data_IF_500916035939
#
_entry.id   IF_500916035939
#
_cell.length_a   1.000
_cell.length_b   1.000
_cell.length_c   1.000
_cell.angle_alpha   90.00
_cell.angle_beta   90.00
_cell.angle_gamma   90.00
#
_symmetry.space_group_name_H-M   'P 1'
#
loop_
_entity.id
_entity.type
_entity.pdbx_description
1 polymer ?
#
# COMPACT_ATOMS: atom_id res chain seq x y z
N UNK A 1 13.56 -85.55 -46.76
CA UNK A 1 13.76 -84.80 -47.45
C UNK A 1 13.11 -83.49 -46.18
N UNK A 2 13.73 -83.02 -45.67
CA UNK A 2 13.77 -82.09 -44.60
C UNK A 2 12.96 -80.97 -44.54
N UNK A 3 11.80 -80.67 -43.99
CA UNK A 3 11.52 -79.49 -43.49
C UNK A 3 11.76 -78.75 -42.36
N UNK A 4 12.38 -77.80 -42.03
CA UNK A 4 12.56 -77.19 -40.98
C UNK A 4 11.71 -75.90 -40.66
N UNK A 5 10.95 -76.13 -39.70
CA UNK A 5 9.55 -75.34 -38.84
C UNK A 5 10.96 -74.22 -38.04
N UNK A 6 10.35 -73.23 -38.61
CA UNK A 6 10.93 -71.71 -38.03
C UNK A 6 9.76 -71.37 -36.77
N UNK A 7 9.92 -71.44 -36.01
CA UNK A 7 9.12 -70.93 -34.84
C UNK A 7 9.63 -69.22 -34.40
N UNK A 8 9.08 -68.09 -34.56
CA UNK A 8 8.88 -67.32 -34.70
C UNK A 8 8.40 -66.52 -32.91
N UNK A 9 9.30 -66.07 -32.07
CA UNK A 9 8.79 -66.38 -31.18
C UNK A 9 8.75 -64.18 -30.76
N UNK A 10 7.54 -63.91 -30.65
CA UNK A 10 7.39 -62.48 -30.64
C UNK A 10 7.34 -62.33 -28.96
N UNK A 11 8.16 -61.06 -28.68
CA UNK A 11 8.56 -60.48 -27.42
C UNK A 11 7.88 -59.34 -26.96
N UNK A 12 6.82 -59.24 -26.62
CA UNK A 12 6.01 -58.14 -26.16
C UNK A 12 6.51 -57.39 -25.34
N UNK A 13 7.40 -56.03 -25.72
CA UNK A 13 7.68 -55.79 -24.44
C UNK A 13 6.57 -54.06 -23.89
N UNK A 14 6.38 -54.48 -22.60
CA UNK A 14 5.60 -53.62 -21.79
C UNK A 14 6.41 -52.01 -21.39
N UNK A 15 6.20 -51.29 -22.57
CA UNK A 15 6.55 -50.05 -22.26
C UNK A 15 5.64 -49.57 -21.20
N UNK A 16 6.13 -49.18 -19.74
CA UNK A 16 5.73 -48.14 -18.69
C UNK A 16 5.82 -46.69 -18.88
N UNK A 17 4.56 -45.91 -19.16
CA UNK A 17 4.77 -44.64 -19.41
C UNK A 17 4.69 -44.33 -18.37
N UNK A 18 5.61 -43.77 -17.97
CA UNK A 18 6.48 -42.90 -16.07
C UNK A 18 5.59 -41.72 -16.46
N UNK A 19 4.04 -41.15 -16.15
CA UNK A 19 3.93 -39.96 -16.47
C UNK A 19 4.51 -39.12 -15.33
N UNK A 20 5.56 -38.81 -15.51
CA UNK A 20 5.94 -37.24 -14.75
C UNK A 20 5.17 -36.46 -14.11
N UNK A 21 4.12 -36.36 -12.96
CA UNK A 21 3.54 -35.22 -12.69
C UNK A 21 4.63 -33.97 -12.61
N UNK A 22 4.71 -33.50 -13.49
CA UNK A 22 5.04 -31.87 -13.24
C UNK A 22 4.33 -31.09 -12.34
N UNK A 23 5.12 -30.91 -10.86
CA UNK A 23 4.50 -30.48 -9.66
C UNK A 23 4.34 -28.81 -10.46
N UNK A 24 3.07 -28.56 -10.09
CA UNK A 24 2.45 -27.15 -10.66
C UNK A 24 2.91 -26.46 -10.09
N UNK A 25 3.72 -25.42 -10.53
CA UNK A 25 4.14 -24.35 -9.78
C UNK A 25 3.35 -23.15 -8.81
N UNK A 26 3.28 -22.73 -7.74
CA UNK A 26 2.01 -22.73 -7.47
C UNK A 26 1.86 -21.19 -7.78
N UNK A 27 0.12 -21.34 -8.35
CA UNK A 27 -0.21 -20.33 -8.82
C UNK A 27 -0.01 -18.78 -8.16
N UNK A 28 0.76 -17.73 -9.38
CA UNK A 28 0.64 -16.13 -8.25
C UNK A 28 -0.88 -15.75 -8.02
N UNK A 29 -0.64 -15.68 -6.69
CA UNK A 29 -1.57 -14.52 -5.80
C UNK A 29 -1.99 -13.50 -6.81
N UNK A 30 -3.01 -13.54 -7.55
CA UNK A 30 -3.63 -12.77 -8.27
C UNK A 30 -4.13 -11.26 -7.45
N UNK A 31 -4.82 -10.39 -8.18
CA UNK A 31 -5.62 -8.98 -7.64
C UNK A 31 -6.60 -9.67 -6.42
N UNK A 32 -7.43 -10.52 -6.39
CA UNK A 32 -8.12 -11.10 -5.47
C UNK A 32 -7.78 -11.84 -4.23
N UNK A 33 -6.52 -12.55 -5.00
CA UNK A 33 -5.78 -13.16 -3.48
C UNK A 33 -5.09 -12.35 -2.62
N UNK A 34 -4.51 -11.31 -3.30
CA UNK A 34 -4.18 -10.42 -2.31
C UNK A 34 -4.52 -9.30 -1.95
N UNK A 35 -5.97 -8.87 -2.45
CA UNK A 35 -7.18 -8.11 -1.63
C UNK A 35 -7.72 -9.36 -0.51
N UNK A 36 -7.50 -10.68 -0.45
CA UNK A 36 -8.27 -11.85 0.55
C UNK A 36 -7.18 -11.64 1.22
N UNK A 37 -5.83 -11.68 1.33
CA UNK A 37 -4.87 -11.75 2.30
C UNK A 37 -4.77 -10.39 3.38
N UNK A 38 -5.18 -8.83 2.77
CA UNK A 38 -5.64 -7.79 3.72
C UNK A 38 -7.10 -7.87 4.68
N UNK A 39 -7.75 -8.92 4.03
CA UNK A 39 -9.43 -9.16 4.64
C UNK A 39 -9.11 -10.03 5.53
N UNK A 40 -8.14 -11.03 5.45
CA UNK A 40 -7.99 -12.37 6.23
C UNK A 40 -7.28 -11.71 7.51
N UNK A 41 -6.11 -10.60 7.69
CA UNK A 41 -5.44 -9.84 8.52
C UNK A 41 -6.83 -9.36 9.48
N UNK A 42 -7.33 -7.90 8.33
CA UNK A 42 -8.04 -7.48 9.28
C UNK A 42 -9.26 -8.49 10.25
N UNK A 43 -9.77 -9.49 9.73
CA UNK A 43 -10.43 -10.41 10.22
C UNK A 43 -9.77 -10.98 11.50
N UNK A 44 -8.64 -11.78 11.53
CA UNK A 44 -7.95 -12.21 12.57
C UNK A 44 -7.56 -11.04 14.01
N UNK A 45 -7.39 -9.99 13.27
CA UNK A 45 -7.19 -8.61 14.36
C UNK A 45 -8.74 -8.66 15.06
N UNK A 46 -9.87 -8.62 14.41
CA UNK A 46 -11.19 -8.21 15.24
C UNK A 46 -10.96 -9.31 16.33
N UNK A 47 -10.79 -11.04 15.57
CA UNK A 47 -11.11 -11.68 16.66
C UNK A 47 -10.06 -12.26 17.44
N UNK A 48 -9.00 -11.34 17.38
CA UNK A 48 -7.93 -11.72 18.14
C UNK A 48 -7.23 -12.96 18.21
N UNK A 49 -7.25 -13.60 17.21
CA UNK A 49 -6.70 -14.69 16.39
C UNK A 49 -5.98 -15.10 15.06
N UNK A 50 -4.79 -14.75 15.31
CA UNK A 50 -4.08 -14.75 14.17
C UNK A 50 -2.94 -16.67 13.39
N UNK A 51 -3.63 -16.77 14.49
CA UNK A 51 -3.03 -18.62 14.28
C UNK A 51 -3.31 -18.97 12.83
N UNK A 52 -4.74 -18.76 12.77
CA UNK A 52 -5.07 -18.81 11.07
C UNK A 52 -4.76 -18.45 9.79
N UNK A 53 -3.91 -17.16 9.80
CA UNK A 53 -3.21 -16.83 8.78
C UNK A 53 -2.12 -17.71 8.15
N UNK A 54 -2.30 -17.25 6.80
CA UNK A 54 -1.25 -17.94 5.73
C UNK A 54 0.07 -17.50 6.22
N UNK A 55 0.95 -17.58 6.97
CA UNK A 55 2.04 -17.24 6.72
C UNK A 55 3.50 -17.56 6.72
N UNK A 56 4.42 -17.40 6.43
CA UNK A 56 5.66 -17.75 6.12
C UNK A 56 6.70 -18.08 7.14
N UNK A 57 7.46 -18.56 7.25
CA UNK A 57 7.80 -19.14 8.60
C UNK A 57 9.37 -18.00 8.68
N UNK A 58 9.67 -17.14 7.23
CA UNK A 58 10.51 -16.36 7.71
C UNK A 58 9.56 -14.75 7.40
N UNK A 59 8.49 -14.96 8.23
CA UNK A 59 7.43 -13.75 8.44
C UNK A 59 8.42 -12.89 8.98
N UNK A 60 8.30 -11.55 9.20
CA UNK A 60 8.72 -10.24 9.38
C UNK A 60 7.44 -9.12 9.64
N UNK A 61 7.27 -8.65 10.72
CA UNK A 61 6.43 -8.21 10.70
C UNK A 61 6.79 -6.58 11.55
N UNK A 62 6.19 -5.67 11.42
CA UNK A 62 6.21 -4.34 12.06
C UNK A 62 5.02 -3.49 12.68
N UNK A 63 4.92 -2.64 13.78
CA UNK A 63 4.11 -1.92 13.83
C UNK A 63 4.71 -0.71 14.90
N UNK A 64 4.37 0.49 14.03
CA UNK A 64 4.54 1.52 14.25
C UNK A 64 6.58 1.61 14.08
N UNK A 65 6.66 0.96 12.95
CA UNK A 65 7.93 0.53 12.72
C UNK A 65 9.23 0.22 13.61
N UNK A 66 8.36 -0.47 14.68
CA UNK A 66 9.28 -1.78 15.56
C UNK A 66 8.49 -2.88 15.12
N UNK A 67 9.95 -3.58 15.16
CA UNK A 67 9.78 -5.14 14.92
C UNK A 67 9.50 -5.96 16.03
N UNK A 68 8.34 -6.76 15.92
CA UNK A 68 8.21 -7.91 16.51
C UNK A 68 7.46 -8.84 16.39
N UNK A 69 7.51 -9.95 16.86
CA UNK A 69 6.08 -11.22 16.59
C UNK A 69 4.87 -11.21 16.61
N UNK A 70 4.30 -11.74 15.70
CA UNK A 70 2.81 -10.95 15.00
C UNK A 70 1.99 -11.51 16.03
N UNK A 71 2.18 -12.44 17.38
CA UNK A 71 1.20 -12.18 18.76
C UNK A 71 1.63 -11.35 19.26
N UNK A 72 2.55 -10.50 19.06
CA UNK A 72 2.59 -9.34 20.15
C UNK A 72 2.60 -7.94 19.68
N UNK A 73 1.87 -8.03 18.63
CA UNK A 73 1.23 -6.67 17.91
C UNK A 73 0.32 -6.27 18.47
N UNK A 74 0.27 -5.33 19.23
CA UNK A 74 -0.71 -4.52 19.74
C UNK A 74 -2.12 -4.28 19.04
N UNK A 75 -2.33 -4.32 18.05
CA UNK A 75 -3.31 -4.34 17.61
C UNK A 75 -3.83 -5.70 17.88
N UNK A 76 -3.07 -6.61 17.61
CA UNK A 76 -4.38 -8.08 17.69
C UNK A 76 -5.15 -8.26 19.31
N UNK A 77 -4.46 -7.41 20.17
CA UNK A 77 -5.52 -7.84 21.06
C UNK A 77 -6.10 -6.13 21.66
N UNK A 78 -6.06 -5.13 20.47
CA UNK A 78 -6.79 -3.94 21.03
C UNK A 78 -8.02 -3.91 19.87
N UNK A 79 -7.89 -4.38 18.15
CA UNK A 79 -9.33 -4.27 17.52
C UNK A 79 -10.22 -4.87 17.80
N UNK A 80 -11.41 -4.33 17.93
CA UNK A 80 -12.33 -5.08 18.45
C UNK A 80 -13.34 -4.56 16.93
N UNK A 81 -13.60 -4.12 16.04
CA UNK A 81 -14.31 -3.78 14.73
C UNK A 81 -13.43 -3.06 13.50
N UNK A 82 -14.53 -3.40 12.25
CA UNK A 82 -13.82 -2.32 11.38
C UNK A 82 -15.50 -1.15 11.30
N UNK A 83 -14.40 -0.78 10.66
CA UNK A 83 -15.79 0.71 10.56
C UNK A 83 -15.96 1.44 8.94
N UNK A 84 -15.86 0.18 7.97
CA UNK A 84 -16.39 0.52 6.80
C UNK A 84 -15.20 0.94 5.70
N UNK A 85 -14.68 2.03 6.31
CA UNK A 85 -13.89 2.81 5.26
C UNK A 85 -12.85 1.60 5.10
N UNK A 86 -12.65 1.44 3.93
CA UNK A 86 -11.55 0.65 3.18
C UNK A 86 -11.13 1.57 1.79
N UNK A 87 -9.74 1.43 1.67
CA UNK A 87 -9.19 1.88 0.41
C UNK A 87 -8.04 0.94 0.12
N UNK A 88 -7.87 -0.14 -1.17
CA UNK A 88 -7.06 -1.07 -1.17
C UNK A 88 -5.46 -0.30 -2.08
N UNK A 89 -4.90 -1.13 -2.18
CA UNK A 89 -3.73 -0.76 -3.14
C UNK A 89 -2.65 -1.83 -3.59
N UNK A 90 -2.84 -2.36 -4.46
CA UNK A 90 -2.72 -3.57 -5.33
C UNK A 90 -1.30 -3.82 -5.56
N UNK A 91 -0.54 -3.96 -6.00
CA UNK A 91 0.62 -4.22 -6.92
C UNK A 91 1.21 -5.85 -7.01
N UNK A 92 0.29 -6.15 -7.97
CA UNK A 92 0.37 -7.76 -8.68
C UNK A 92 1.74 -8.15 -9.13
N UNK A 93 2.64 -7.75 -9.82
CA UNK A 93 3.86 -7.78 -10.17
C UNK A 93 4.48 -8.05 -8.78
N UNK A 94 4.26 -6.86 -7.90
CA UNK A 94 5.51 -7.07 -6.86
C UNK A 94 4.66 -8.10 -5.74
N UNK A 95 3.87 -8.46 -5.81
CA UNK A 95 3.12 -9.25 -5.04
C UNK A 95 2.70 -8.54 -3.44
N UNK A 96 2.51 -6.83 -3.60
CA UNK A 96 2.45 -6.53 -2.35
C UNK A 96 0.92 -5.82 -2.75
N UNK A 97 0.41 -5.89 -1.36
CA UNK A 97 -1.07 -5.24 -1.27
C UNK A 97 -0.83 -4.34 0.11
N UNK A 98 -1.67 -3.47 -0.09
CA UNK A 98 -1.76 -2.52 1.72
C UNK A 98 -3.49 -1.61 0.96
N UNK A 99 -3.68 -1.44 2.34
CA UNK A 99 -5.13 -1.02 2.80
C UNK A 99 -4.69 0.62 3.29
N UNK A 100 -5.45 1.45 3.38
CA UNK A 100 -5.92 2.75 4.53
C UNK A 100 -7.84 2.40 4.78
N UNK A 101 -7.62 1.84 5.96
CA UNK A 101 -8.51 1.46 6.47
C UNK A 101 -8.68 2.17 8.09
N UNK A 102 -10.25 2.15 7.99
CA UNK A 102 -10.57 2.25 9.33
C UNK A 102 -11.21 1.20 10.20
N UNK A 103 -10.67 1.16 11.27
CA UNK A 103 -10.76 0.20 12.52
C UNK A 103 -11.13 1.21 14.05
N UNK A 104 -11.67 -0.37 15.26
CA UNK A 104 -12.00 0.26 16.27
C UNK A 104 -11.00 -0.04 17.03
N UNK A 105 -10.84 0.07 18.15
CA UNK A 105 -10.28 -0.14 19.55
C UNK A 105 -10.89 0.51 20.79
N UNK A 106 -12.31 -0.88 21.07
CA UNK A 106 -12.33 -0.61 22.40
C UNK A 106 -13.50 0.65 22.05
N UNK A 107 -14.37 1.18 20.72
CA UNK A 107 -15.12 1.91 20.59
C UNK A 107 -15.13 3.01 19.98
N UNK A 108 -13.24 3.50 20.06
CA UNK A 108 -12.75 4.93 19.51
C UNK A 108 -12.31 3.80 18.07
N UNK A 109 -12.22 5.37 17.23
CA UNK A 109 -11.94 5.02 15.50
C UNK A 109 -10.41 4.90 15.77
N UNK A 110 -9.64 4.36 14.73
CA UNK A 110 -8.05 4.17 14.44
C UNK A 110 -8.37 4.33 13.41
N UNK A 111 -7.41 5.05 12.57
CA UNK A 111 -7.04 4.95 11.43
C UNK A 111 -5.77 4.18 11.09
N UNK A 112 -5.57 3.05 10.18
CA UNK A 112 -4.61 1.60 10.15
C UNK A 112 -4.15 1.57 8.75
N UNK A 113 -2.91 2.20 8.50
CA UNK A 113 -2.46 1.61 7.54
C UNK A 113 -1.80 -0.03 7.07
N UNK A 114 -2.36 -0.49 6.56
CA UNK A 114 -2.09 -2.01 6.61
C UNK A 114 -1.15 -2.87 5.16
N UNK A 115 -0.16 -2.79 5.42
CA UNK A 115 0.96 -3.28 3.79
C UNK A 115 1.15 -4.88 4.27
N UNK A 116 1.22 -5.60 2.94
CA UNK A 116 1.28 -6.86 3.42
C UNK A 116 2.53 -7.38 1.98
N UNK A 117 3.27 -8.15 1.90
CA UNK A 117 4.13 -8.92 1.04
C UNK A 117 3.79 -10.68 1.17
N UNK A 118 3.16 -10.82 0.16
CA UNK A 118 3.06 -12.10 -0.30
C UNK A 118 3.78 -12.92 -1.75
N UNK A 119 4.18 -13.94 -0.98
CA UNK A 119 5.21 -14.97 -1.99
C UNK A 119 4.86 -16.02 -1.78
N UNK A 120 4.07 -16.59 -3.16
CA UNK A 120 3.48 -18.13 -3.13
C UNK A 120 2.90 -18.25 -2.38
N UNK A 121 1.63 -17.41 -1.98
CA UNK A 121 0.66 -17.41 -1.14
C UNK A 121 0.27 -17.25 0.21
N UNK A 122 1.49 -17.01 0.42
CA UNK A 122 2.25 -16.80 1.92
C UNK A 122 1.95 -15.22 2.14
N UNK A 123 1.89 -14.55 3.58
CA UNK A 123 2.54 -13.84 3.52
C UNK A 123 3.82 -13.44 4.76
N UNK A 124 4.77 -12.98 3.77
CA UNK A 124 6.17 -12.75 3.90
C UNK A 124 6.50 -11.50 5.36
N UNK A 125 5.91 -10.35 4.65
CA UNK A 125 5.97 -9.15 5.35
C UNK A 125 4.40 -8.28 6.00
N UNK A 126 4.66 -8.08 7.15
CA UNK A 126 3.15 -7.31 7.61
C UNK A 126 4.02 -5.86 8.68
N UNK A 127 3.03 -4.73 7.79
CA UNK A 127 3.60 -3.63 7.86
C UNK A 127 1.95 -2.82 8.45
N UNK A 128 2.30 -2.07 9.88
CA UNK A 128 0.73 -1.87 10.25
C UNK A 128 1.30 -0.41 10.67
N UNK A 129 0.48 0.32 10.85
CA UNK A 129 0.31 2.06 11.33
C UNK A 129 -0.67 2.70 11.59
N UNK A 130 -0.98 2.53 12.74
CA UNK A 130 -2.35 3.09 13.41
C UNK A 130 -1.89 4.23 14.19
N UNK A 131 -3.04 5.31 13.23
CA UNK A 131 -2.97 6.37 14.01
C UNK A 131 -4.56 6.36 14.92
N UNK A 132 -4.33 7.03 15.95
CA UNK A 132 -5.67 6.99 17.13
C UNK A 132 -5.97 8.49 17.21
N UNK A 133 -4.95 9.84 17.21
CA UNK A 133 -5.73 10.95 17.65
C UNK A 133 -5.15 11.75 16.71
N UNK A 134 -5.74 13.51 17.21
CA UNK A 134 -4.92 14.43 16.02
C UNK A 134 -3.23 14.36 16.51
N UNK A 135 -2.69 14.66 18.20
CA UNK A 135 -1.39 14.07 18.62
C UNK A 135 -1.10 13.50 17.78
N UNK A 136 -1.24 11.98 17.65
CA UNK A 136 -0.94 11.37 16.95
C UNK A 136 -0.30 11.49 15.41
N UNK A 137 -1.27 12.08 14.44
CA UNK A 137 -1.42 12.41 13.36
C UNK A 137 -1.43 14.15 12.61
N UNK A 138 -1.57 14.54 13.41
CA UNK A 138 -1.39 16.57 13.20
C UNK A 138 -2.81 16.86 12.90
N UNK A 139 -3.63 15.81 12.34
CA UNK A 139 -4.86 15.85 11.78
C UNK A 139 -5.63 14.65 11.84
N UNK A 140 -6.93 14.56 12.38
CA UNK A 140 -7.99 13.22 12.61
C UNK A 140 -9.27 13.61 12.33
N UNK A 141 -9.73 13.28 11.10
CA UNK A 141 -10.87 14.22 10.42
C UNK A 141 -11.65 12.38 10.63
N UNK A 142 -11.87 11.79 11.07
CA UNK A 142 -12.74 10.37 11.18
C UNK A 142 -14.42 10.71 10.36
N UNK A 143 -14.73 11.78 10.15
CA UNK A 143 -16.26 12.17 9.61
C UNK A 143 -15.33 12.29 7.75
N UNK A 144 -14.17 12.47 7.74
CA UNK A 144 -14.32 12.41 5.94
C UNK A 144 -13.43 11.14 5.77
N UNK A 145 -13.98 10.16 6.48
CA UNK A 145 -13.40 8.78 5.99
C UNK A 145 -14.45 7.85 6.22
N UNK A 146 -16.30 8.56 5.95
CA UNK A 146 -17.05 7.56 5.85
C UNK A 146 -17.08 6.73 4.86
N UNK A 147 -16.46 6.95 3.61
CA UNK A 147 -16.34 5.76 2.41
C UNK A 147 -15.08 6.97 1.25
N UNK A 148 -14.42 5.48 0.94
CA UNK A 148 -13.23 5.57 -0.18
C UNK A 148 -13.63 6.91 -1.08
N UNK A 149 -12.90 7.86 -1.64
CA UNK A 149 -13.52 8.37 -2.70
C UNK A 149 -14.12 8.00 -4.13
N UNK A 150 -14.98 8.50 -4.74
CA UNK A 150 -14.98 7.81 -6.27
C UNK A 150 -14.04 8.20 -6.76
N UNK A 151 -13.04 9.19 -6.66
CA UNK A 151 -11.69 9.33 -7.61
C UNK A 151 -10.49 7.76 -7.38
N UNK A 152 -10.57 7.72 -6.33
CA UNK A 152 -9.54 7.25 -6.10
C UNK A 152 -10.10 5.45 -6.61
N UNK A 153 -11.28 5.36 -6.56
CA UNK A 153 -12.03 3.68 -7.21
C UNK A 153 -12.58 3.96 -8.49
N UNK A 154 -12.03 5.29 -9.31
CA UNK A 154 -12.66 5.12 -11.06
C UNK A 154 -11.45 3.91 -11.33
N UNK A 155 -11.82 3.38 -11.82
CA UNK A 155 -11.07 2.38 -12.68
C UNK A 155 -10.43 2.75 -14.53
N UNK A 156 -9.87 3.38 -14.27
CA UNK A 156 -9.69 4.24 -16.01
C UNK A 156 -9.52 2.94 -17.18
N UNK A 157 -10.02 3.74 -18.32
CA UNK A 157 -9.73 2.77 -19.62
C UNK A 157 -8.58 2.51 -19.73
N UNK A 158 -8.19 0.99 -20.52
CA UNK A 158 -6.58 0.96 -20.95
C UNK A 158 -6.34 1.59 -21.02
N UNK A 159 -6.74 2.92 -22.30
CA UNK A 159 -5.88 4.22 -23.29
C UNK A 159 -5.62 5.31 -22.34
N UNK A 160 -5.97 5.37 -21.23
CA UNK A 160 -6.21 6.53 -19.67
C UNK A 160 -5.15 5.99 -18.88
N UNK A 161 -4.87 4.85 -18.64
CA UNK A 161 -3.44 4.69 -17.90
C UNK A 161 -2.56 4.62 -18.71
N UNK A 162 -1.44 5.10 -17.16
CA UNK A 162 0.21 5.42 -17.93
C UNK A 162 0.90 4.00 -17.74
N UNK A 163 2.07 3.67 -18.46
CA UNK A 163 2.81 2.85 -18.03
C UNK A 163 3.43 2.53 -16.51
N UNK A 164 3.63 1.74 -15.80
CA UNK A 164 4.32 1.62 -14.49
C UNK A 164 5.26 3.23 -14.32
N UNK A 165 6.49 3.01 -15.15
CA UNK A 165 7.51 4.30 -15.02
C UNK A 165 6.59 5.51 -15.21
N UNK A 166 5.59 5.91 -15.81
CA UNK A 166 5.13 7.14 -15.84
C UNK A 166 4.06 7.23 -14.94
N UNK A 167 3.42 6.04 -14.42
CA UNK A 167 2.75 6.84 -13.13
C UNK A 167 4.21 6.91 -11.79
N UNK A 168 4.79 6.23 -11.77
CA UNK A 168 5.95 6.69 -10.76
C UNK A 168 7.15 7.66 -11.18
N UNK A 169 6.79 8.25 -12.28
CA UNK A 169 7.43 9.56 -12.64
C UNK A 169 6.75 10.55 -12.24
N UNK A 170 5.09 10.72 -12.35
CA UNK A 170 4.36 11.28 -12.05
C UNK A 170 4.45 11.52 -10.21
N UNK A 171 3.98 10.52 -10.01
CA UNK A 171 3.78 10.88 -8.47
C UNK A 171 4.86 11.28 -7.71
N UNK A 172 6.56 10.68 -8.43
CA UNK A 172 7.22 11.23 -7.76
C UNK A 172 8.10 12.65 -7.59
N UNK A 173 7.22 13.55 -8.61
CA UNK A 173 7.16 15.11 -9.02
C UNK A 173 6.53 15.47 -7.63
N UNK A 174 5.75 14.73 -6.35
CA UNK A 174 5.26 14.89 -5.44
C UNK A 174 6.58 15.38 -4.25
N UNK A 175 7.08 14.43 -4.06
CA UNK A 175 8.29 14.41 -2.91
C UNK A 175 9.05 15.74 -3.52
N UNK A 176 9.43 15.85 -4.78
CA UNK A 176 10.41 16.43 -5.16
C UNK A 176 10.14 17.75 -5.20
N UNK A 177 9.03 18.42 -5.63
CA UNK A 177 8.26 19.89 -4.97
C UNK A 177 8.37 19.98 -3.49
N UNK A 178 8.33 19.06 -2.69
CA UNK A 178 8.35 19.26 -0.97
C UNK A 178 9.57 19.64 -0.89
N UNK A 179 11.00 18.88 -1.54
CA UNK A 179 11.93 19.33 -1.10
C UNK A 179 12.62 20.62 -1.83
N UNK A 180 12.00 20.92 -3.29
CA UNK A 180 12.92 21.39 -3.52
C UNK A 180 12.30 22.98 -3.84
N UNK A 181 10.76 22.76 -4.31
CA UNK A 181 10.15 24.04 -4.33
C UNK A 181 9.12 25.07 -3.61
N UNK A 182 8.89 25.90 -4.19
CA UNK A 182 8.35 26.61 -3.33
C UNK A 182 6.20 26.19 -3.71
N UNK A 183 6.09 25.74 -4.98
CA UNK A 183 5.06 25.50 -5.35
C UNK A 183 4.81 24.04 -5.53
N UNK A 184 4.55 23.44 -6.63
CA UNK A 184 4.38 22.01 -6.96
C UNK A 184 4.53 22.12 -8.32
N UNK A 185 3.98 23.28 -9.17
CA UNK A 185 4.08 23.75 -10.16
C UNK A 185 5.77 24.03 -10.55
N UNK A 186 6.54 24.59 -9.68
CA UNK A 186 7.81 24.80 -10.04
C UNK A 186 8.48 23.41 -10.68
N UNK A 187 8.12 22.55 -10.40
CA UNK A 187 8.35 21.01 -10.27
C UNK A 187 8.13 20.39 -11.82
N UNK A 188 7.12 21.12 -12.45
CA UNK A 188 5.80 19.95 -13.33
C UNK A 188 4.97 19.17 -13.11
N UNK A 189 4.45 18.86 -11.80
CA UNK A 189 4.19 18.02 -11.12
C UNK A 189 2.65 17.96 -12.03
N UNK A 190 2.27 16.63 -12.69
CA UNK A 190 1.27 17.10 -13.32
C UNK A 190 -0.40 17.14 -12.99
N UNK A 191 -0.49 17.79 -12.48
CA UNK A 191 -1.79 17.49 -11.21
C UNK A 191 -2.83 18.22 -12.46
N UNK A 192 -4.19 17.39 -12.08
CA UNK A 192 -5.38 17.72 -12.75
C UNK A 192 -5.85 18.88 -12.21
N UNK A 193 -6.65 19.63 -13.01
CA UNK A 193 -7.25 21.21 -12.28
C UNK A 193 -7.90 21.07 -11.68
N UNK A 194 -8.81 20.03 -11.34
CA UNK A 194 -9.64 19.57 -9.92
C UNK A 194 -9.07 18.69 -8.99
N UNK A 195 -7.66 18.22 -9.03
CA UNK A 195 -6.94 17.52 -8.48
C UNK A 195 -7.18 18.09 -7.04
N UNK A 196 -7.08 17.15 -5.83
CA UNK A 196 -7.09 17.41 -4.52
C UNK A 196 -6.53 16.46 -3.74
N UNK A 197 -6.04 16.90 -2.31
CA UNK A 197 -5.52 16.16 -1.60
C UNK A 197 -6.15 15.97 -0.01
N UNK A 198 -6.40 14.85 0.14
CA UNK A 198 -6.77 14.32 1.80
C UNK A 198 -5.84 14.08 2.33
N UNK A 199 -5.78 14.29 3.86
CA UNK A 199 -4.73 13.95 4.81
C UNK A 199 -5.66 13.92 6.03
N UNK A 200 -5.61 12.00 6.29
CA UNK A 200 -6.21 11.70 7.61
C UNK A 200 -7.70 12.45 7.73
N UNK A 201 -7.87 12.21 6.55
CA UNK A 201 -9.79 12.67 6.60
C UNK A 201 -9.97 13.84 6.44
N UNK A 202 -8.99 14.42 5.96
CA UNK A 202 -9.21 16.06 5.75
C UNK A 202 -8.88 16.44 4.63
N UNK A 203 -9.96 17.37 3.76
CA UNK A 203 -8.89 17.89 2.88
C UNK A 203 -8.35 19.52 2.83
N UNK A 204 -6.72 19.11 2.34
CA UNK A 204 -5.37 19.85 2.58
C UNK A 204 -5.67 20.85 1.45
N UNK A 205 -5.80 20.24 -0.04
CA UNK A 205 -5.99 20.96 -0.78
C UNK A 205 -6.79 20.72 -2.12
N UNK A 206 -7.63 21.54 -3.11
CA UNK A 206 -7.84 21.25 -3.99
C UNK A 206 -9.50 22.18 -4.30
N UNK A 207 -10.45 22.07 -5.01
CA UNK A 207 -11.43 23.01 -5.44
C UNK A 207 -12.56 23.48 -4.03
N UNK A 208 -12.36 22.40 -2.88
CA UNK A 208 -13.20 22.38 -1.96
C UNK A 208 -12.70 22.80 -0.76
N UNK A 209 -11.50 22.85 -0.69
CA UNK A 209 -10.19 23.29 0.04
C UNK A 209 -10.70 24.52 0.93
N UNK A 210 -10.77 24.74 2.40
CA UNK A 210 -10.91 26.00 3.12
C UNK A 210 -10.20 25.74 4.48
N UNK A 211 -9.51 25.15 4.36
CA UNK A 211 -7.68 24.92 5.03
C UNK A 211 -6.97 26.04 5.64
N UNK A 212 -7.07 26.46 4.49
CA UNK A 212 -5.81 27.91 4.37
C UNK A 212 -6.21 28.70 3.04
N UNK A 213 -5.51 29.84 3.20
CA UNK A 213 -5.44 30.69 1.94
C UNK A 213 -4.81 30.20 0.35
N UNK A 214 -5.14 29.79 -0.55
CA UNK A 214 -4.90 29.17 -1.89
C UNK A 214 -4.17 27.99 -1.40
N UNK A 215 -5.15 27.04 -0.43
CA UNK A 215 -5.34 25.45 -0.98
C UNK A 215 -5.99 24.70 -2.06
N UNK A 216 -6.85 25.59 -2.57
CA UNK A 216 -8.05 25.29 -3.22
C UNK A 216 -7.60 25.13 -5.22
N UNK A 217 -6.43 25.26 -4.96
CA UNK A 217 -5.58 24.56 -5.98
C UNK A 217 -4.23 23.91 -5.81
N UNK A 218 -3.96 22.50 -5.36
CA UNK A 218 -3.04 21.85 -5.54
C UNK A 218 -1.71 22.27 -5.87
N UNK A 219 -1.73 22.25 -7.21
CA UNK A 219 -0.56 22.35 -8.07
C UNK A 219 0.07 24.04 -7.27
N UNK A 220 -0.37 24.94 -6.82
CA UNK A 220 0.03 26.33 -7.04
C UNK A 220 0.49 26.69 -5.47
N UNK A 221 -0.88 25.39 -4.61
CA UNK A 221 -0.52 25.67 -3.02
C UNK A 221 1.04 25.64 -2.52
N UNK A 222 0.93 27.30 -1.60
CA UNK A 222 2.41 27.35 -1.05
C UNK A 222 2.72 26.12 -0.08
N UNK A 223 4.75 25.81 -0.68
CA UNK A 223 4.64 24.75 0.09
C UNK A 223 5.85 25.12 1.07
N UNK A 224 5.98 26.52 1.70
CA UNK A 224 6.82 26.69 2.54
C UNK A 224 6.66 26.54 4.53
N UNK A 225 5.65 25.51 4.35
CA UNK A 225 5.22 24.93 5.70
C UNK A 225 6.46 23.75 5.95
N UNK A 226 6.91 23.16 4.63
CA UNK A 226 7.48 22.29 4.71
C UNK A 226 8.95 22.66 4.57
N UNK A 227 8.99 23.62 4.33
CA UNK A 227 10.38 24.15 4.81
C UNK A 227 11.39 23.67 5.99
N UNK A 228 10.46 23.29 6.73
CA UNK A 228 11.07 22.91 8.29
C UNK A 228 11.10 21.32 8.83
N UNK A 229 10.71 21.13 7.45
CA UNK A 229 10.65 19.06 7.73
C UNK A 229 11.78 18.72 6.74
N UNK A 230 12.40 19.61 6.14
CA UNK A 230 13.92 18.87 5.63
C UNK A 230 13.08 17.91 4.03
N UNK A 231 14.03 17.30 3.61
CA UNK A 231 13.49 16.23 2.49
C UNK A 231 13.27 14.80 3.08
N UNK A 232 11.70 14.45 1.90
CA UNK A 232 11.32 13.40 2.87
C UNK A 232 12.51 12.09 1.99
N UNK A 233 12.39 10.72 2.43
CA UNK A 233 12.88 10.00 2.52
C UNK A 233 11.74 9.19 2.02
N UNK A 234 11.96 8.80 0.49
CA UNK A 234 10.55 8.36 -0.18
C UNK A 234 10.79 6.80 -0.64
N UNK A 235 9.78 6.15 0.03
CA UNK A 235 10.06 4.44 -0.18
C UNK A 235 8.79 4.28 -1.19
N UNK A 236 8.50 3.59 -2.69
CA UNK A 236 7.53 3.22 -3.46
C UNK A 236 7.41 2.18 -2.76
N UNK A 237 6.02 1.70 -2.57
CA UNK A 237 5.18 0.49 -1.83
C UNK A 237 4.81 -0.09 -2.34
N UNK A 238 4.15 0.73 -3.18
CA UNK A 238 3.20 -0.48 -4.39
C UNK A 238 2.63 0.86 -5.44
N UNK A 239 2.42 0.07 -6.42
CA UNK A 239 2.09 0.59 -8.22
C UNK A 239 0.78 -0.17 -8.44
N UNK A 240 -0.59 -0.07 -8.12
CA UNK A 240 -1.70 -0.28 -8.79
C UNK A 240 -1.98 -0.08 -10.18
N UNK A 241 -1.55 -0.67 -10.80
CA UNK A 241 -1.40 -0.92 -12.36
C UNK A 241 -2.40 -0.68 -13.45
N UNK A 242 -3.43 -1.16 -13.09
CA UNK A 242 -5.04 -1.72 -13.17
C UNK A 242 -5.66 -0.41 -12.46
N UNK A 243 -5.22 0.01 -11.20
CA UNK A 243 -6.14 1.08 -10.67
C UNK A 243 -5.25 3.05 -11.13
N UNK A 244 -4.29 2.76 -12.05
CA UNK A 244 -3.22 4.05 -11.83
C UNK A 244 -3.08 4.76 -10.70
N UNK A 245 -2.69 3.69 -9.68
CA UNK A 245 -2.21 4.33 -8.24
C UNK A 245 -0.47 3.93 -7.75
N UNK A 246 -0.14 4.95 -7.83
CA UNK A 246 1.15 4.69 -6.98
C UNK A 246 0.88 5.19 -5.60
N UNK A 247 1.58 3.99 -4.64
CA UNK A 247 1.19 4.27 -3.40
C UNK A 247 2.96 4.42 -2.57
N UNK A 248 3.01 5.75 -2.07
CA UNK A 248 4.75 5.98 -1.54
C UNK A 248 4.20 6.49 0.08
N UNK A 249 5.03 5.92 0.88
CA UNK A 249 5.90 5.73 1.99
C UNK A 249 6.51 7.46 1.64
N UNK A 250 6.45 8.62 2.57
CA UNK A 250 7.36 9.62 2.75
C UNK A 250 7.44 9.90 4.31
N UNK A 251 8.44 10.21 4.79
CA UNK A 251 8.78 10.74 6.01
C UNK A 251 9.90 11.93 5.85
N UNK A 252 9.72 12.92 6.68
CA UNK A 252 10.30 13.96 7.07
C UNK A 252 10.75 13.51 8.87
N UNK A 253 12.46 14.10 9.09
CA UNK A 253 12.79 14.88 10.05
C UNK A 253 12.58 15.93 10.49
N UNK A 254 12.29 16.12 11.51
CA UNK A 254 12.49 17.34 11.95
C UNK A 254 13.80 17.57 11.94
N UNK A 255 14.30 18.77 11.53
CA UNK A 255 15.95 19.58 11.94
C UNK A 255 16.35 19.78 13.35
N UNK A 256 15.63 19.12 14.61
CA UNK A 256 15.64 18.96 16.24
C UNK A 256 15.97 17.93 16.36
N UNK A 257 17.66 17.67 16.74
CA UNK A 257 17.72 16.47 17.25
C UNK A 257 17.08 16.19 18.35
N UNK A 258 16.54 14.84 18.16
CA UNK A 258 15.93 14.03 19.28
C UNK A 258 14.46 14.65 18.79
N UNK A 259 14.12 14.54 17.68
CA UNK A 259 12.99 15.10 17.34
C UNK A 259 11.57 14.06 17.24
N UNK A 260 10.56 14.44 16.84
CA UNK A 260 9.54 13.29 16.01
C UNK A 260 10.00 12.92 14.74
N UNK A 261 9.61 12.16 13.65
CA UNK A 261 9.15 12.40 12.28
C UNK A 261 7.84 12.34 11.85
N UNK A 262 7.45 12.79 11.13
CA UNK A 262 6.31 12.83 10.02
C UNK A 262 6.28 11.72 8.84
N UNK A 263 5.43 10.67 9.22
CA UNK A 263 5.23 9.40 8.18
C UNK A 263 3.85 9.98 7.68
N UNK A 264 4.52 9.87 6.17
CA UNK A 264 2.88 9.76 5.52
C UNK A 264 2.76 8.52 4.48
N UNK A 265 1.72 7.66 4.27
CA UNK A 265 1.44 6.44 3.57
C UNK A 265 0.45 7.32 2.36
N UNK A 266 0.97 7.34 1.44
CA UNK A 266 0.00 8.56 0.24
C UNK A 266 0.04 7.77 -0.93
N UNK A 267 -0.84 7.85 -1.33
CA UNK A 267 -1.65 7.11 -2.51
C UNK A 267 -2.27 7.94 -3.44
N UNK A 268 -1.32 8.19 -4.82
CA UNK A 268 -1.61 8.81 -5.99
C UNK A 268 -2.26 8.42 -6.87
N UNK A 269 -3.73 9.20 -7.46
CA UNK A 269 -4.35 8.69 -8.70
C UNK A 269 -3.65 9.25 -10.12
N UNK A 270 -3.11 8.16 -10.78
CA UNK A 270 -2.63 8.83 -11.55
C UNK A 270 -3.64 8.74 -13.17
N UNK A 271 -3.55 9.14 -13.86
CA UNK A 271 -4.16 8.53 -15.25
C UNK A 271 -4.94 10.06 -16.33
N UNK A 272 -4.51 9.47 -17.54
CA UNK A 272 -4.71 10.52 -18.43
C UNK A 272 -3.21 11.39 -18.65
N UNK A 273 -2.12 11.20 -18.01
CA UNK A 273 -1.26 11.80 -17.65
C UNK A 273 -1.07 12.88 -16.59
N UNK A 274 -2.24 12.79 -15.68
CA UNK A 274 -2.17 13.76 -14.45
C UNK A 274 -2.47 12.93 -13.19
N UNK A 275 -2.46 14.19 -12.12
CA UNK A 275 -2.57 13.31 -10.80
C UNK A 275 -3.97 13.67 -10.81
N UNK A 276 -4.97 13.18 -9.93
CA UNK A 276 -6.16 13.51 -9.92
C UNK A 276 -6.74 13.85 -8.63
N UNK A 277 -5.99 12.83 -7.54
CA UNK A 277 -6.59 12.85 -6.07
C UNK A 277 -4.79 12.34 -5.68
N UNK A 278 -4.46 12.93 -4.11
CA UNK A 278 -3.36 12.49 -3.14
C UNK A 278 -4.35 12.02 -1.72
N UNK A 279 -4.58 10.75 -1.65
CA UNK A 279 -5.11 10.84 0.06
C UNK A 279 -4.11 9.68 0.83
N UNK A 280 -3.83 10.47 1.85
CA UNK A 280 -2.30 10.64 2.91
C UNK A 280 -3.20 9.80 4.40
N UNK A 281 -2.55 8.52 4.69
CA UNK A 281 -2.43 8.54 6.62
C UNK A 281 -1.49 8.88 6.83
N UNK A 282 -1.35 9.76 7.55
CA UNK A 282 -0.05 10.32 8.42
C UNK A 282 0.01 9.94 9.53
N UNK A 283 1.10 9.53 10.27
CA UNK A 283 1.65 9.35 11.92
C UNK A 283 2.89 10.38 12.50
N UNK A 284 3.31 10.29 13.51
CA UNK A 284 3.86 11.16 13.85
C UNK A 284 4.49 9.58 14.76
N UNK A 285 6.03 9.42 13.98
CA UNK A 285 6.96 8.57 14.72
C UNK A 285 8.07 9.17 15.21
N UNK A 286 9.14 8.63 16.11
CA UNK A 286 10.15 9.14 16.75
C UNK A 286 11.31 8.79 15.57
N UNK A 287 12.16 10.10 15.43
CA UNK A 287 13.29 10.64 14.61
C UNK A 287 13.93 8.89 13.98
N UNK A 288 14.22 7.65 15.05
CA UNK A 288 15.07 6.56 14.97
C UNK A 288 14.16 6.03 13.89
N UNK A 289 12.94 5.99 13.59
CA UNK A 289 11.98 5.04 13.25
C UNK A 289 11.59 5.65 11.44
N UNK A 290 12.74 6.54 10.76
CA UNK A 290 12.49 7.22 9.91
C UNK A 290 12.74 6.15 8.78
N UNK A 291 13.30 5.22 8.60
CA UNK A 291 13.14 4.01 7.88
C UNK A 291 11.71 3.01 7.72
N UNK A 292 11.42 3.57 8.69
CA UNK A 292 10.52 2.67 8.88
C UNK A 292 10.43 1.24 9.28
N UNK A 293 12.00 1.19 9.01
CA UNK A 293 12.26 -0.20 9.19
C UNK A 293 11.53 -1.82 8.21
N UNK A 294 11.85 -0.88 7.07
CA UNK A 294 11.86 -0.91 5.61
C UNK A 294 12.74 -0.77 4.61
N UNK A 295 13.86 -1.86 4.04
CA UNK A 295 14.26 -1.17 3.02
C UNK A 295 14.03 -1.44 1.78
#
# INVERSE_FOLDING_TARGET
>A
MNGKTIVKLLLLGCAWSISANAAQAPAACDRECLRSKVTQLLYALVKHDVKALPVAATLRVTEDAVEKPLAKVGLVNTVTALRGFRQDFIDEREGVVGAHVMVEESGAPVMLVVRLKVVAGQITEIELVPTRSRSEGLIFNIDGLRAASEVMNYAPRPGQLPTREQALQAALKYPEGLSLAKTFADVNAPFAANAYRYENGQIMAGPDCKFAPGCQNIATQPLTIFERLGDPMTRVVAVDERMGIVWLRLAWGVRQEGGDQLTAFEAFKVYDGQIHAVEAFIRILPIDKRDGGWK
#
